data_IF_656856439971
#
_entry.id   IF_656856439971
#
_cell.length_a   1.000
_cell.length_b   1.000
_cell.length_c   1.000
_cell.angle_alpha   90.00
_cell.angle_beta   90.00
_cell.angle_gamma   90.00
#
_symmetry.space_group_name_H-M   'P 1'
#
loop_
_entity.id
_entity.type
_entity.pdbx_description
1 polymer ?
#
# COMPACT_ATOMS: atom_id res chain seq x y z
N UNK A 1 -21.97 4.84 59.34
CA UNK A 1 -21.11 4.29 58.85
C UNK A 1 -20.80 4.85 58.01
N UNK A 2 -19.23 5.18 57.93
CA UNK A 2 -19.11 5.95 56.65
C UNK A 2 -18.36 4.81 55.38
N UNK A 3 -18.98 5.49 54.55
CA UNK A 3 -18.58 4.25 53.21
C UNK A 3 -17.01 5.54 52.64
N UNK A 4 -16.16 4.96 52.38
CA UNK A 4 -14.66 5.41 51.79
C UNK A 4 -14.96 5.38 50.49
N UNK A 5 -14.63 6.02 49.66
CA UNK A 5 -14.66 5.92 48.00
C UNK A 5 -13.19 6.52 47.83
N UNK A 6 -12.20 5.20 47.35
CA UNK A 6 -11.09 5.41 47.29
C UNK A 6 -10.82 5.88 45.46
N UNK A 7 -10.45 6.94 45.29
CA UNK A 7 -10.18 7.59 43.96
C UNK A 7 -8.38 7.47 43.61
N UNK A 8 -8.75 6.41 42.59
CA UNK A 8 -7.50 6.05 42.37
C UNK A 8 -6.58 6.98 41.40
N UNK A 9 -5.73 7.58 41.98
CA UNK A 9 -5.04 8.90 41.29
C UNK A 9 -4.31 8.05 39.68
N UNK A 10 -4.57 7.91 38.99
CA UNK A 10 -3.66 7.84 37.69
C UNK A 10 -2.66 8.54 37.62
N UNK A 11 -1.10 8.02 37.87
CA UNK A 11 -0.15 8.94 37.75
C UNK A 11 0.39 8.85 36.45
N UNK A 12 0.48 10.34 35.63
CA UNK A 12 1.54 10.47 34.70
C UNK A 12 2.77 10.38 34.68
N UNK A 13 3.23 9.48 33.81
CA UNK A 13 4.52 9.33 33.43
C UNK A 13 4.88 10.42 32.72
N UNK A 14 6.26 10.94 33.15
CA UNK A 14 6.62 12.00 32.38
C UNK A 14 7.51 11.25 31.00
N UNK A 15 7.16 11.68 30.03
CA UNK A 15 8.19 11.53 28.61
C UNK A 15 9.69 11.70 28.45
N UNK A 16 10.07 10.70 29.28
CA UNK A 16 11.71 10.45 29.16
C UNK A 16 12.36 10.35 27.31
N UNK A 17 12.92 11.53 27.19
CA UNK A 17 13.78 11.80 26.26
C UNK A 17 14.67 10.83 26.11
N UNK A 18 14.81 10.10 25.06
CA UNK A 18 16.14 9.03 24.93
C UNK A 18 17.10 9.60 23.68
N UNK A 19 18.06 10.40 24.36
CA UNK A 19 18.78 10.50 23.74
C UNK A 19 19.25 9.57 22.28
N UNK A 20 19.44 9.46 21.05
CA UNK A 20 19.86 8.75 19.85
C UNK A 20 21.71 9.36 20.59
N UNK A 21 21.93 8.03 20.51
CA UNK A 21 24.02 8.57 20.66
C UNK A 21 23.57 7.82 19.01
N UNK A 22 24.87 9.09 18.14
CA UNK A 22 24.70 8.70 17.03
C UNK A 22 26.28 8.14 17.07
N UNK A 23 26.53 6.74 16.63
CA UNK A 23 27.55 6.35 16.62
C UNK A 23 28.17 6.54 14.90
N UNK A 24 29.12 7.40 15.00
CA UNK A 24 29.71 7.30 13.47
C UNK A 24 30.96 6.18 13.18
N UNK A 25 30.68 5.34 12.17
CA UNK A 25 31.58 4.61 11.97
C UNK A 25 32.39 5.66 11.24
N UNK A 26 33.70 5.66 10.72
CA UNK A 26 34.09 6.54 9.87
C UNK A 26 35.40 4.84 9.26
N UNK A 27 34.80 4.50 7.71
CA UNK A 27 35.48 3.44 7.36
C UNK A 27 36.86 4.21 6.71
N UNK A 28 37.78 3.78 7.16
CA UNK A 28 39.25 4.07 6.31
C UNK A 28 39.05 3.20 4.85
N UNK A 29 39.09 3.47 3.70
CA UNK A 29 39.50 2.73 2.49
C UNK A 29 40.71 3.01 2.40
N UNK A 30 41.42 1.45 2.28
CA UNK A 30 42.85 1.95 2.07
C UNK A 30 42.96 1.20 0.51
N UNK A 31 43.48 2.16 -0.08
CA UNK A 31 43.90 2.24 -1.89
C UNK A 31 44.95 1.67 -1.57
N UNK A 32 44.93 -0.34 -2.21
CA UNK A 32 46.42 -0.69 -2.17
C UNK A 32 46.89 -0.59 -3.89
N UNK A 33 47.59 0.15 -4.39
CA UNK A 33 48.33 0.15 -5.49
C UNK A 33 49.06 -0.86 -5.92
N UNK A 34 48.98 -1.52 -6.86
CA UNK A 34 49.06 -2.68 -7.33
C UNK A 34 49.98 -2.30 -9.00
N UNK A 35 50.85 -1.93 -9.14
CA UNK A 35 51.61 -1.68 -10.62
C UNK A 35 51.52 -3.14 -11.18
N UNK A 36 51.21 -3.16 -12.65
CA UNK A 36 50.76 -3.80 -13.58
C UNK A 36 52.08 -3.78 -14.75
N UNK A 37 52.15 -4.88 -15.59
CA UNK A 37 53.59 -4.31 -16.28
C UNK A 37 53.45 -3.84 -17.34
N UNK A 38 54.41 -2.99 -18.17
CA UNK A 38 54.53 -2.43 -19.43
C UNK A 38 54.55 -3.62 -20.27
N UNK A 39 53.69 -2.97 -21.33
CA UNK A 39 53.87 -3.81 -22.69
C UNK A 39 53.89 -2.75 -24.06
N UNK A 40 55.10 -2.68 -24.87
CA UNK A 40 55.56 -1.95 -25.64
C UNK A 40 54.64 -1.75 -26.79
N UNK A 41 55.41 -0.36 -27.12
CA UNK A 41 54.63 0.06 -28.23
C UNK A 41 54.65 -0.58 -29.56
N UNK A 42 53.23 -0.55 -30.40
CA UNK A 42 52.98 -0.88 -31.92
C UNK A 42 52.49 -0.35 -32.35
N UNK A 43 52.97 0.74 -32.96
CA UNK A 43 52.28 1.51 -34.11
C UNK A 43 51.67 0.69 -35.26
N UNK A 44 50.52 0.99 -35.56
CA UNK A 44 49.63 1.21 -36.93
C UNK A 44 48.37 1.95 -37.04
N UNK A 45 48.52 2.88 -38.55
CA UNK A 45 47.99 4.21 -38.88
C UNK A 45 46.36 3.74 -39.20
N UNK A 46 45.48 4.68 -39.19
CA UNK A 46 44.25 4.85 -39.66
C UNK A 46 43.80 4.27 -40.90
N UNK A 47 42.40 4.50 -40.94
CA UNK A 47 42.30 5.86 -42.34
C UNK A 47 41.13 6.20 -41.30
N UNK A 48 40.96 7.28 -41.60
CA UNK A 48 39.52 8.52 -41.66
C UNK A 48 39.05 8.11 -42.62
N UNK A 49 37.81 8.13 -41.91
CA UNK A 49 36.56 8.61 -42.90
C UNK A 49 35.83 9.64 -41.98
N UNK A 50 35.26 10.92 -42.71
CA UNK A 50 34.71 11.47 -42.02
C UNK A 50 33.11 11.66 -42.60
N UNK A 51 32.41 11.60 -41.62
CA UNK A 51 30.65 12.00 -41.97
C UNK A 51 30.43 13.01 -41.21
N UNK A 52 29.66 14.13 -41.93
CA UNK A 52 29.75 15.38 -41.76
C UNK A 52 28.37 15.45 -40.73
N UNK A 53 28.68 16.28 -40.10
CA UNK A 53 27.47 17.50 -39.52
C UNK A 53 26.86 17.82 -40.22
N UNK A 54 25.35 17.66 -39.89
CA UNK A 54 24.24 18.50 -40.52
C UNK A 54 23.41 18.99 -39.36
N UNK A 55 23.54 20.50 -39.12
CA UNK A 55 22.73 20.63 -37.87
C UNK A 55 21.41 21.33 -38.05
N UNK A 56 20.13 20.81 -38.02
CA UNK A 56 18.97 22.26 -38.38
C UNK A 56 19.37 23.42 -37.56
N UNK A 57 18.67 24.22 -38.47
CA UNK A 57 18.43 25.87 -37.46
C UNK A 57 17.32 25.50 -36.90
N UNK A 58 16.90 26.28 -35.47
CA UNK A 58 16.22 26.79 -35.93
C UNK A 58 14.88 28.08 -36.11
N UNK A 59 14.32 27.55 -36.41
CA UNK A 59 13.23 28.44 -36.73
C UNK A 59 11.97 28.66 -36.21
N UNK A 60 12.25 30.11 -35.38
CA UNK A 60 11.28 30.84 -35.08
C UNK A 60 10.16 31.33 -35.90
N UNK A 61 8.41 30.94 -35.90
CA UNK A 61 8.08 31.74 -36.02
C UNK A 61 6.88 31.59 -35.05
N UNK A 62 6.35 32.28 -34.76
CA UNK A 62 5.12 32.74 -33.22
C UNK A 62 4.01 33.26 -34.55
N UNK A 63 2.87 32.83 -34.56
CA UNK A 63 1.68 33.50 -35.18
C UNK A 63 1.11 34.02 -33.76
N UNK A 64 0.73 35.14 -34.05
CA UNK A 64 -0.48 35.92 -32.40
C UNK A 64 -1.62 35.66 -33.07
N UNK A 65 -2.59 35.44 -31.54
CA UNK A 65 -3.45 36.65 -31.38
C UNK A 65 -4.90 36.28 -32.54
N UNK A 66 -5.93 35.23 -32.16
CA UNK A 66 -7.13 35.94 -32.30
C UNK A 66 -8.14 35.01 -32.12
N UNK A 67 -9.27 35.49 -30.91
CA UNK A 67 -10.14 34.75 -30.96
C UNK A 67 -10.68 33.77 -29.39
N UNK A 68 -11.39 34.18 -28.60
CA UNK A 68 -11.46 33.19 -27.41
C UNK A 68 -12.87 33.14 -28.24
N UNK A 69 -13.46 31.95 -28.31
CA UNK A 69 -14.59 31.85 -28.66
C UNK A 69 -15.36 31.53 -27.12
N UNK A 70 -16.94 31.87 -26.61
CA UNK A 70 -17.31 31.96 -25.34
C UNK A 70 -17.38 30.23 -24.53
N UNK A 71 -17.70 30.80 -23.67
CA UNK A 71 -18.31 29.20 -22.64
C UNK A 71 -19.10 28.13 -23.30
N UNK A 72 -18.78 27.17 -23.38
CA UNK A 72 -19.33 26.26 -23.45
C UNK A 72 -19.07 25.19 -22.35
N UNK A 73 -19.99 24.84 -21.41
CA UNK A 73 -21.05 23.59 -20.74
C UNK A 73 -19.85 22.47 -20.46
N UNK A 74 -19.62 23.12 -19.13
CA UNK A 74 -18.90 21.67 -17.93
C UNK A 74 -19.81 20.38 -18.90
N UNK A 75 -20.07 19.49 -18.90
CA UNK A 75 -20.69 18.36 -19.35
C UNK A 75 -20.76 18.00 -17.31
N UNK A 76 -22.43 18.18 -17.29
CA UNK A 76 -22.81 17.56 -16.21
C UNK A 76 -22.23 16.28 -15.97
N UNK A 77 -21.67 16.08 -15.14
CA UNK A 77 -21.45 14.51 -14.30
C UNK A 77 -23.18 14.70 -14.04
N UNK A 78 -23.65 13.67 -14.89
CA UNK A 78 -25.10 13.34 -14.73
C UNK A 78 -24.82 11.66 -14.88
N UNK A 79 -24.86 10.96 -13.83
CA UNK A 79 -25.60 9.59 -13.49
C UNK A 79 -24.56 9.20 -12.92
N UNK A 80 -24.55 9.47 -11.43
CA UNK A 80 -24.42 8.68 -10.36
C UNK A 80 -25.97 7.62 -10.61
N UNK A 81 -25.49 6.34 -10.48
CA UNK A 81 -26.86 5.48 -10.12
C UNK A 81 -27.76 6.03 -9.20
N UNK A 82 -29.70 6.33 -9.66
CA UNK A 82 -30.18 6.53 -8.50
C UNK A 82 -29.88 5.98 -7.00
N UNK A 83 -29.72 6.54 -5.81
CA UNK A 83 -29.66 5.86 -4.68
C UNK A 83 -31.35 5.18 -4.63
N UNK A 84 -31.20 3.75 -4.78
CA UNK A 84 -32.72 3.62 -4.00
C UNK A 84 -31.75 3.56 -2.79
N UNK A 85 -32.77 3.88 -1.62
CA UNK A 85 -32.45 4.28 -0.68
C UNK A 85 -31.42 3.54 0.48
N UNK A 86 -30.32 3.79 0.59
CA UNK A 86 -29.19 3.78 1.20
C UNK A 86 -29.84 2.89 2.77
N UNK A 87 -29.63 2.13 3.19
CA UNK A 87 -30.28 1.13 4.82
C UNK A 87 -29.47 2.54 5.89
N UNK A 88 -30.36 2.61 6.72
CA UNK A 88 -30.45 3.96 7.64
C UNK A 88 -29.21 3.54 8.27
N UNK A 89 -27.68 4.13 8.02
CA UNK A 89 -26.47 3.85 8.86
C UNK A 89 -27.11 3.78 10.09
N UNK A 90 -26.17 2.56 10.36
CA UNK A 90 -26.39 2.38 12.29
C UNK A 90 -25.61 3.54 13.00
N UNK A 91 -26.28 3.29 14.35
CA UNK A 91 -25.53 4.63 15.34
C UNK A 91 -24.08 3.79 15.41
N UNK A 92 -23.07 4.71 15.84
CA UNK A 92 -22.03 4.30 16.32
C UNK A 92 -21.99 3.06 17.00
N UNK A 93 -21.19 2.23 17.47
CA UNK A 93 -21.27 1.03 18.24
C UNK A 93 -20.69 1.71 19.85
N UNK A 94 -21.69 0.81 20.84
CA UNK A 94 -21.35 1.86 22.07
C UNK A 94 -20.13 1.29 22.18
N UNK A 95 -19.25 2.10 23.41
CA UNK A 95 -17.90 2.11 23.77
C UNK A 95 -17.52 0.64 24.88
N UNK A 96 -18.59 -0.16 24.88
CA UNK A 96 -18.37 -1.81 25.06
C UNK A 96 -18.07 -2.65 24.37
N UNK A 97 -17.68 -2.66 23.39
CA UNK A 97 -17.81 -3.77 22.48
C UNK A 97 -15.90 -3.69 22.23
N UNK A 98 -15.55 -4.58 23.03
CA UNK A 98 -13.83 -4.52 22.97
C UNK A 98 -13.11 -5.32 21.86
N UNK A 99 -14.18 -5.74 21.17
CA UNK A 99 -13.59 -6.43 20.04
C UNK A 99 -13.57 -5.40 18.44
N UNK A 100 -14.03 -4.20 18.69
CA UNK A 100 -14.05 -3.45 17.18
C UNK A 100 -12.72 -2.78 17.52
N UNK A 101 -11.89 -2.55 16.08
CA UNK A 101 -11.03 -1.56 15.93
C UNK A 101 -11.61 -0.81 14.83
N UNK A 102 -10.47 0.39 14.42
CA UNK A 102 -11.12 1.28 13.09
C UNK A 102 -9.88 1.10 11.66
N UNK A 103 -10.38 1.37 10.78
CA UNK A 103 -9.39 1.86 9.85
C UNK A 103 -9.53 3.24 9.81
N UNK A 104 -8.16 3.64 9.49
CA UNK A 104 -8.31 5.65 8.77
C UNK A 104 -7.06 5.86 7.82
N UNK A 105 -7.56 6.88 6.74
CA UNK A 105 -6.59 7.10 6.34
C UNK A 105 -6.40 8.46 5.53
N UNK A 106 -6.60 8.92 4.72
CA UNK A 106 -5.96 10.19 4.22
C UNK A 106 -7.16 10.52 3.67
N UNK A 107 -8.72 10.08 4.32
CA UNK A 107 -9.96 11.26 3.91
C UNK A 107 -10.29 11.74 5.93
N UNK A 108 -9.44 11.18 6.36
CA UNK A 108 -9.35 11.48 8.31
C UNK A 108 -8.76 12.05 8.16
N UNK A 109 -7.77 12.75 7.33
CA UNK A 109 -7.00 13.85 7.54
C UNK A 109 -7.28 15.44 8.38
N UNK A 110 -6.47 15.30 9.94
CA UNK A 110 -6.91 17.51 10.41
C UNK A 110 -8.38 16.61 10.47
N UNK A 111 -9.10 15.67 10.72
CA UNK A 111 -10.25 15.65 11.47
C UNK A 111 -10.26 14.82 13.00
N UNK A 112 -11.13 14.36 13.66
CA UNK A 112 -11.42 13.48 14.77
C UNK A 112 -10.87 12.14 14.28
N UNK A 113 -10.27 11.49 15.11
CA UNK A 113 -10.19 9.92 14.72
C UNK A 113 -10.81 9.22 15.58
N UNK A 114 -11.50 7.80 15.50
CA UNK A 114 -12.09 7.14 16.67
C UNK A 114 -11.28 7.05 18.11
N UNK A 115 -12.18 7.51 19.40
CA UNK A 115 -11.92 6.85 20.46
C UNK A 115 -11.34 5.66 20.93
N UNK A 116 -10.06 5.12 21.41
CA UNK A 116 -10.29 4.02 22.32
C UNK A 116 -10.41 2.30 21.42
N UNK A 117 -10.31 2.60 20.14
CA UNK A 117 -10.34 1.21 19.49
C UNK A 117 -9.29 -0.35 20.00
N UNK A 118 -9.84 -0.84 19.54
CA UNK A 118 -9.17 -2.18 20.31
C UNK A 118 -8.22 -2.27 19.44
N UNK A 119 -8.09 -2.15 18.36
CA UNK A 119 -7.04 -2.18 17.41
C UNK A 119 -7.25 -1.18 15.93
N UNK A 120 -6.02 -1.28 15.58
CA UNK A 120 -6.04 0.57 14.85
C UNK A 120 -5.39 -0.26 12.85
N UNK A 121 -5.92 0.27 12.12
CA UNK A 121 -5.33 -0.01 11.11
C UNK A 121 -5.40 1.17 9.99
N UNK A 122 -3.91 1.64 9.58
CA UNK A 122 -3.66 2.53 9.10
C UNK A 122 -3.27 2.84 7.86
N UNK A 123 -3.62 3.36 6.55
CA UNK A 123 -3.66 3.46 5.13
C UNK A 123 -2.12 4.25 4.99
N UNK A 124 -1.60 3.62 4.36
CA UNK A 124 -0.24 4.35 4.01
C UNK A 124 0.01 5.08 2.88
N UNK A 125 -1.57 5.41 1.97
CA UNK A 125 -1.68 6.18 0.46
C UNK A 125 -2.44 6.70 0.42
N UNK A 126 -2.66 7.85 -0.47
CA UNK A 126 -3.43 8.74 -0.40
C UNK A 126 -4.76 8.88 -1.72
N UNK A 127 -5.19 7.26 -1.11
CA UNK A 127 -6.17 6.88 -2.02
C UNK A 127 -5.59 6.25 -3.78
N UNK A 128 -3.89 6.08 -3.81
CA UNK A 128 -3.68 5.56 -4.74
C UNK A 128 -2.07 5.09 -4.21
N UNK A 129 -2.14 4.01 -5.06
CA UNK A 129 -0.83 3.23 -4.75
C UNK A 129 0.28 3.74 -4.80
N UNK A 130 0.66 4.80 -5.52
CA UNK A 130 1.75 5.58 -5.71
C UNK A 130 1.83 6.46 -5.05
N UNK A 131 1.09 6.79 -3.98
CA UNK A 131 0.91 8.48 -3.58
C UNK A 131 1.47 7.69 -1.55
N UNK A 132 1.05 8.95 -1.13
CA UNK A 132 1.65 9.17 0.82
C UNK A 132 0.92 9.63 1.17
N UNK A 133 0.01 9.05 2.49
CA UNK A 133 -1.17 9.41 3.12
C UNK A 133 -0.32 10.59 4.03
N UNK A 134 -0.48 11.59 3.33
CA UNK A 134 -0.13 12.86 4.72
C UNK A 134 -0.43 13.23 5.91
N UNK A 135 -1.02 12.54 6.44
CA UNK A 135 -1.13 12.45 7.82
C UNK A 135 -0.83 11.21 8.45
N UNK A 136 -0.09 10.15 7.97
CA UNK A 136 0.14 8.79 8.48
C UNK A 136 1.15 8.75 9.86
N UNK A 137 2.23 9.44 9.92
CA UNK A 137 2.44 9.85 11.18
C UNK A 137 1.64 10.10 12.33
N UNK A 138 0.89 11.40 12.15
CA UNK A 138 -0.59 11.40 13.11
C UNK A 138 -1.15 10.23 13.77
N UNK A 139 -1.54 9.50 12.47
CA UNK A 139 -3.07 8.42 12.65
C UNK A 139 -1.62 6.87 12.71
N UNK A 140 -0.42 7.09 13.03
CA UNK A 140 0.41 6.09 13.54
C UNK A 140 0.32 6.11 15.12
N UNK A 141 0.52 7.30 15.25
CA UNK A 141 0.67 7.60 16.83
C UNK A 141 -0.84 7.52 17.65
N UNK A 142 -2.13 7.86 16.68
CA UNK A 142 -3.12 7.88 17.56
C UNK A 142 -3.13 5.93 17.12
N UNK A 143 -2.83 5.34 16.73
CA UNK A 143 -2.95 3.44 16.65
C UNK A 143 -1.82 3.06 17.70
N UNK A 144 -0.97 3.69 17.85
CA UNK A 144 0.11 2.99 19.06
C UNK A 144 -0.58 3.25 20.24
N UNK A 145 -2.26 3.80 20.56
CA UNK A 145 -3.04 3.84 22.08
C UNK A 145 -3.87 2.89 21.78
N UNK A 146 -4.10 2.10 21.08
CA UNK A 146 -5.26 1.26 20.56
C UNK A 146 -5.28 0.20 21.78
N UNK A 147 -6.05 -0.33 22.30
CA UNK A 147 -5.99 -1.16 23.92
C UNK A 147 -5.60 -2.42 23.67
N UNK A 148 -6.05 -2.91 22.42
CA UNK A 148 -5.69 -4.60 22.01
C UNK A 148 -6.93 -5.25 23.13
N UNK A 149 -6.43 -6.37 23.31
CA UNK A 149 -7.28 -7.24 24.26
C UNK A 149 -8.06 -8.26 22.81
N UNK A 150 -7.91 -8.25 21.48
CA UNK A 150 -8.44 -9.47 20.27
C UNK A 150 -7.21 -9.77 19.86
N UNK A 151 -7.28 -11.21 18.66
CA UNK A 151 -6.02 -11.97 18.07
C UNK A 151 -5.51 -10.85 17.14
N UNK A 152 -5.80 -9.41 16.89
CA UNK A 152 -5.59 -8.80 16.10
C UNK A 152 -4.00 -8.01 16.35
N UNK A 153 -2.77 -7.53 15.31
CA UNK A 153 -2.06 -6.81 16.15
C UNK A 153 -2.79 -5.54 16.30
N UNK A 154 -2.19 -4.65 17.38
CA UNK A 154 -2.66 -3.10 18.13
C UNK A 154 -2.49 -2.44 16.83
N UNK A 155 -1.72 -2.39 15.52
CA UNK A 155 -1.49 -1.57 14.69
C UNK A 155 -0.94 -2.47 14.00
N UNK A 156 -1.85 -1.90 13.21
CA UNK A 156 -1.55 -2.59 11.42
C UNK A 156 -1.63 -1.60 10.20
N UNK A 157 -1.01 -2.18 9.17
CA UNK A 157 -1.09 -1.09 7.89
C UNK A 157 -1.89 -1.64 7.03
N UNK A 158 -2.64 -0.62 5.90
CA UNK A 158 -2.72 -0.92 4.36
C UNK A 158 -2.20 0.02 3.68
N UNK A 159 -1.83 -0.87 2.56
CA UNK A 159 -1.77 -0.02 1.16
C UNK A 159 -3.02 -0.75 -0.27
N UNK A 160 -3.14 0.48 -1.00
CA UNK A 160 -3.77 0.50 -2.16
C UNK A 160 -2.76 -0.32 -3.09
N UNK A 161 -3.79 -0.99 -4.19
CA UNK A 161 -3.51 -2.15 -4.67
C UNK A 161 -3.50 -1.69 -6.46
N UNK A 162 -2.67 -1.55 -7.13
CA UNK A 162 -3.20 -1.66 -8.73
C UNK A 162 -2.18 -2.16 -9.53
N UNK A 163 -2.69 -2.31 -10.74
CA UNK A 163 -2.25 -3.07 -11.81
C UNK A 163 -2.53 -1.89 -12.82
N UNK A 164 -1.78 -1.05 -13.52
CA UNK A 164 -2.32 0.22 -14.71
C UNK A 164 -1.65 -0.40 -15.83
N UNK A 165 -0.89 -1.14 -15.89
CA UNK A 165 0.36 -1.48 -16.54
C UNK A 165 0.96 -0.86 -17.36
N UNK A 166 0.93 -0.46 -18.82
CA UNK A 166 1.82 0.87 -19.76
C UNK A 166 0.95 1.99 -19.35
N UNK A 167 -0.08 2.28 -18.63
CA UNK A 167 -1.12 3.15 -18.36
C UNK A 167 -0.73 4.08 -17.39
N UNK A 168 0.07 3.28 -16.35
CA UNK A 168 0.69 4.09 -15.29
C UNK A 168 1.80 5.01 -15.29
N UNK A 169 2.21 5.79 -14.61
CA UNK A 169 3.33 6.58 -14.25
C UNK A 169 4.49 5.74 -14.84
N UNK A 170 4.73 4.85 -14.42
CA UNK A 170 5.91 3.89 -14.32
C UNK A 170 5.67 2.43 -14.33
N UNK A 171 6.70 1.96 -15.10
CA UNK A 171 6.12 0.33 -15.92
C UNK A 171 7.51 -0.30 -15.20
N UNK A 172 7.81 -1.44 -14.95
CA UNK A 172 9.23 -2.21 -14.66
C UNK A 172 9.55 -2.93 -16.16
N UNK A 173 10.66 -2.86 -16.55
CA UNK A 173 11.04 -3.09 -18.04
C UNK A 173 12.39 -4.42 -17.58
N UNK A 174 12.71 -4.68 -16.16
CA UNK A 174 13.53 -5.91 -15.90
C UNK A 174 13.09 -6.09 -15.02
N UNK A 175 14.03 -7.14 -14.17
CA UNK A 175 13.63 -8.05 -12.87
C UNK A 175 14.81 -7.17 -11.64
N UNK A 176 14.78 -6.04 -11.50
CA UNK A 176 15.74 -5.23 -10.48
C UNK A 176 14.48 -4.16 -10.07
N UNK A 177 15.17 -4.00 -8.82
CA UNK A 177 14.34 -2.91 -8.24
C UNK A 177 15.10 -3.13 -6.76
N UNK A 178 15.17 -1.36 -5.94
CA UNK A 178 15.90 -1.37 -5.03
C UNK A 178 17.04 -1.90 -5.11
N UNK A 179 17.62 -1.71 -6.21
CA UNK A 179 19.28 -2.10 -5.85
C UNK A 179 19.40 -3.41 -5.80
N UNK A 180 18.54 -4.71 -6.19
CA UNK A 180 18.65 -6.24 -5.84
C UNK A 180 17.70 -6.65 -7.45
N UNK A 181 18.76 -7.49 -7.91
CA UNK A 181 17.87 -8.58 -8.90
C UNK A 181 16.78 -9.60 -7.64
N UNK A 182 15.55 -9.26 -8.43
CA UNK A 182 14.44 -10.17 -7.89
C UNK A 182 14.31 -11.40 -8.79
N UNK A 183 13.98 -12.52 -7.91
CA UNK A 183 13.85 -13.76 -8.55
C UNK A 183 12.59 -14.10 -8.53
N UNK A 184 11.97 -13.39 -9.96
CA UNK A 184 10.42 -13.60 -10.20
C UNK A 184 9.81 -15.09 -10.76
N UNK A 185 8.80 -15.54 -10.31
CA UNK A 185 8.52 -17.19 -10.37
C UNK A 185 7.65 -16.83 -12.29
N UNK A 186 7.55 -15.70 -12.74
CA UNK A 186 6.36 -15.49 -13.56
C UNK A 186 7.78 -15.39 -14.92
N UNK A 187 8.63 -15.30 -14.36
CA UNK A 187 9.80 -14.94 -15.31
C UNK A 187 10.07 -13.78 -15.86
N UNK A 188 11.46 -13.42 -17.09
CA UNK A 188 11.94 -11.58 -16.99
C UNK A 188 10.82 -11.13 -17.24
N UNK A 189 11.16 -9.90 -16.78
CA UNK A 189 9.95 -9.03 -17.09
C UNK A 189 10.84 -8.01 -18.27
N UNK A 190 10.01 -7.89 -19.46
CA UNK A 190 10.77 -7.38 -20.43
C UNK A 190 9.93 -6.21 -21.26
N UNK A 191 9.24 -5.26 -19.90
CA UNK A 191 8.75 -3.80 -20.06
C UNK A 191 7.09 -4.37 -20.71
N UNK A 192 6.94 -5.23 -20.96
CA UNK A 192 5.18 -6.26 -22.00
C UNK A 192 4.58 -6.01 -20.68
N UNK A 193 2.58 -6.20 -20.98
CA UNK A 193 1.92 -6.37 -20.21
C UNK A 193 1.92 -8.03 -19.55
N UNK A 194 2.36 -8.39 -19.13
CA UNK A 194 2.55 -9.52 -18.68
C UNK A 194 2.81 -9.98 -17.11
N UNK A 195 2.16 -11.17 -16.81
CA UNK A 195 2.54 -11.57 -15.39
C UNK A 195 4.12 -11.68 -14.58
N UNK A 196 4.93 -11.62 -15.52
CA UNK A 196 6.62 -11.27 -14.95
C UNK A 196 6.95 -9.80 -14.68
N UNK A 197 6.02 -8.70 -15.47
CA UNK A 197 6.19 -7.31 -15.32
C UNK A 197 5.42 -6.94 -14.36
N UNK A 198 3.90 -7.29 -14.18
CA UNK A 198 2.71 -7.22 -13.31
C UNK A 198 3.79 -7.62 -11.63
N UNK A 199 4.23 -8.66 -11.60
CA UNK A 199 4.98 -8.90 -10.05
C UNK A 199 6.06 -8.16 -9.88
N UNK A 200 6.62 -7.55 -10.58
CA UNK A 200 7.71 -6.83 -10.39
C UNK A 200 7.11 -5.38 -10.21
N UNK A 201 6.30 -4.92 -10.99
CA UNK A 201 5.53 -3.98 -9.95
C UNK A 201 4.74 -4.39 -9.02
N UNK A 202 4.01 -5.27 -8.64
CA UNK A 202 3.96 -5.11 -7.53
C UNK A 202 4.99 -5.55 -5.85
N UNK A 203 6.16 -6.30 -6.66
CA UNK A 203 7.15 -6.28 -5.69
C UNK A 203 7.82 -4.37 -5.78
N UNK A 204 7.60 -3.53 -6.65
CA UNK A 204 8.27 -2.25 -6.30
C UNK A 204 7.49 -1.65 -5.39
N UNK A 205 6.02 -1.74 -5.47
CA UNK A 205 4.98 -0.73 -5.05
C UNK A 205 5.43 -1.16 -3.19
N UNK A 206 5.55 -2.62 -3.32
CA UNK A 206 5.54 -2.87 -1.82
C UNK A 206 6.81 -2.10 -1.49
N UNK A 207 7.58 -2.12 -2.23
CA UNK A 207 9.49 -1.50 -1.87
C UNK A 207 9.36 -0.25 -1.95
N UNK A 208 8.32 0.63 -1.80
CA UNK A 208 8.23 2.40 -2.09
C UNK A 208 7.51 2.31 -0.46
N UNK A 209 5.96 1.33 -0.33
CA UNK A 209 5.31 1.61 1.09
C UNK A 209 6.35 1.18 1.96
N UNK A 210 6.87 0.44 2.03
CA UNK A 210 7.82 0.22 3.00
C UNK A 210 8.84 1.31 3.59
N UNK A 211 9.70 1.48 2.27
CA UNK A 211 10.96 2.39 2.86
C UNK A 211 10.88 3.94 2.23
N UNK A 212 10.01 4.12 1.44
CA UNK A 212 9.49 5.43 0.79
C UNK A 212 8.20 6.27 1.29
N UNK A 213 7.67 5.68 2.06
CA UNK A 213 6.34 6.34 2.45
C UNK A 213 6.54 7.06 4.06
N UNK A 214 7.96 6.81 4.76
CA UNK A 214 8.33 6.85 5.86
C UNK A 214 7.95 6.07 7.32
N UNK A 215 7.43 4.57 6.61
CA UNK A 215 7.31 3.66 7.66
C UNK A 215 8.75 3.04 8.53
N UNK A 216 8.35 3.64 9.75
CA UNK A 216 9.33 2.83 10.96
C UNK A 216 9.06 1.41 10.78
N UNK A 217 10.51 0.76 10.86
CA UNK A 217 10.05 -0.77 11.71
C UNK A 217 9.11 -1.75 10.32
N UNK A 218 9.30 -1.23 8.96
CA UNK A 218 7.87 -1.84 8.28
C UNK A 218 7.91 -3.41 8.74
N UNK A 219 9.12 -4.30 9.09
CA UNK A 219 8.82 -5.66 9.09
C UNK A 219 8.09 -5.95 10.46
N UNK A 220 7.66 -5.47 11.05
CA UNK A 220 6.83 -5.41 12.25
C UNK A 220 5.38 -5.47 12.44
N UNK A 221 4.58 -4.74 10.78
CA UNK A 221 3.64 -4.84 10.84
C UNK A 221 2.64 -5.93 9.61
N UNK A 222 1.79 -5.89 10.12
CA UNK A 222 0.57 -6.79 9.43
C UNK A 222 0.51 -5.40 8.24
N UNK A 223 0.48 -6.03 7.18
CA UNK A 223 -0.10 -5.50 6.02
C UNK A 223 -0.77 -5.85 4.84
N UNK A 224 -1.88 -4.94 4.48
CA UNK A 224 -2.92 -5.27 4.54
C UNK A 224 -2.73 -5.25 2.78
N UNK A 225 -3.43 -6.20 2.09
CA UNK A 225 -3.62 -5.68 0.67
C UNK A 225 -4.56 -5.31 0.04
N UNK A 226 -4.83 -3.90 0.02
CA UNK A 226 -6.38 -3.43 -0.20
C UNK A 226 -7.05 -3.96 -1.89
N UNK A 227 -7.34 -4.33 -2.10
CA UNK A 227 -7.96 -5.05 -3.45
C UNK A 227 -9.48 -4.88 -3.99
N UNK A 228 -9.37 -3.80 -4.28
CA UNK A 228 -10.93 -3.12 -4.76
C UNK A 228 -11.06 -2.27 -6.37
N UNK A 229 -12.56 -2.50 -6.94
CA UNK A 229 -12.18 -2.06 -8.15
C UNK A 229 -12.78 -0.57 -8.45
N UNK A 230 -12.40 -0.01 -7.37
CA UNK A 230 -12.26 1.91 -7.12
C UNK A 230 -11.06 1.73 -7.97
N UNK A 231 -9.75 1.38 -7.65
CA UNK A 231 -8.32 1.11 -8.37
C UNK A 231 -8.52 0.23 -9.95
N UNK A 232 -7.04 1.15 -10.45
CA UNK A 232 -6.69 0.48 -11.73
C UNK A 232 -6.30 -0.99 -11.95
N UNK A 233 -7.01 -1.95 -12.87
CA UNK A 233 -6.60 -3.03 -13.01
C UNK A 233 -6.42 -3.59 -14.32
N UNK A 234 -5.91 -4.51 -14.47
CA UNK A 234 -5.26 -4.93 -15.78
C UNK A 234 -6.70 -6.27 -16.23
N UNK A 235 -7.29 -6.07 -17.50
CA UNK A 235 -8.07 -7.36 -17.91
C UNK A 235 -7.78 -9.14 -17.73
N UNK A 236 -6.36 -8.98 -17.29
CA UNK A 236 -5.89 -10.24 -17.21
C UNK A 236 -5.85 -10.26 -15.98
N UNK A 237 -6.79 -11.38 -15.01
CA UNK A 237 -6.51 -12.21 -13.86
C UNK A 237 -5.22 -12.30 -13.65
N UNK A 238 -4.55 -12.53 -14.53
CA UNK A 238 -3.01 -13.87 -14.09
C UNK A 238 -2.63 -12.74 -13.85
N UNK A 239 -2.01 -11.69 -14.24
CA UNK A 239 -1.28 -10.56 -14.44
C UNK A 239 -1.45 -9.55 -13.14
N UNK A 240 -2.54 -9.55 -12.57
CA UNK A 240 -3.62 -9.10 -11.26
C UNK A 240 -2.99 -9.73 -10.30
N UNK A 241 -3.13 -11.47 -10.57
CA UNK A 241 -2.11 -11.77 -9.23
C UNK A 241 -0.95 -12.28 -8.95
N UNK A 242 -0.30 -11.78 -10.28
CA UNK A 242 1.30 -11.76 -10.19
C UNK A 242 1.45 -10.32 -9.46
N UNK A 243 0.66 -9.38 -9.50
CA UNK A 243 1.10 -7.99 -9.13
C UNK A 243 1.09 -8.05 -7.40
N UNK A 244 -0.04 -9.00 -7.19
CA UNK A 244 -0.37 -8.94 -5.95
C UNK A 244 0.74 -9.82 -5.23
N UNK A 245 0.86 -11.21 -5.50
CA UNK A 245 2.32 -12.03 -5.23
C UNK A 245 3.22 -11.02 -5.21
N UNK A 246 3.69 -10.62 -6.25
CA UNK A 246 5.44 -9.33 -5.84
C UNK A 246 5.09 -8.51 -4.77
N UNK A 247 3.95 -7.95 -4.40
CA UNK A 247 3.96 -7.73 -2.99
C UNK A 247 3.99 -8.23 -1.90
N UNK A 248 3.05 -9.09 -1.91
CA UNK A 248 3.46 -10.28 -0.87
C UNK A 248 4.68 -10.46 -0.40
N UNK A 249 5.43 -11.08 -1.51
CA UNK A 249 6.85 -11.82 -1.23
C UNK A 249 7.94 -11.07 -1.71
N UNK A 250 7.42 -9.71 -1.61
CA UNK A 250 8.51 -8.65 -1.12
C UNK A 250 8.10 -8.05 0.91
N UNK A 251 7.07 -7.87 0.98
CA UNK A 251 6.59 -7.96 2.41
C UNK A 251 7.23 -9.28 2.86
N UNK A 252 6.82 -10.46 2.70
CA UNK A 252 7.36 -11.49 3.35
C UNK A 252 9.01 -11.38 3.43
N UNK A 253 9.54 -11.09 2.24
CA UNK A 253 11.25 -10.89 2.55
C UNK A 253 11.98 -10.25 3.17
N UNK A 254 11.31 -8.98 4.06
CA UNK A 254 11.43 -8.03 5.34
C UNK A 254 11.15 -9.17 6.09
N UNK A 255 10.23 -9.81 6.30
CA UNK A 255 10.17 -10.20 8.06
C UNK A 255 8.42 -9.75 8.16
N UNK A 256 7.49 -8.88 7.19
CA UNK A 256 6.40 -8.80 7.73
C UNK A 256 5.45 -9.71 7.51
N UNK A 257 4.05 -9.44 7.92
CA UNK A 257 3.06 -9.91 7.76
C UNK A 257 2.21 -9.66 6.49
N UNK A 258 1.28 -10.21 5.45
CA UNK A 258 0.33 -9.88 4.50
C UNK A 258 -0.77 -10.36 4.92
N UNK A 259 -1.86 -9.50 4.38
CA UNK A 259 -2.76 -10.45 4.59
C UNK A 259 -3.76 -9.46 3.42
N UNK A 260 -5.14 -10.00 2.83
CA UNK A 260 -5.94 -8.98 2.09
C UNK A 260 -7.50 -8.83 1.94
N UNK A 261 -7.24 -7.45 2.44
CA UNK A 261 -8.65 -7.22 1.96
C UNK A 261 -9.53 -6.69 0.68
N UNK A 262 -10.73 -7.33 0.87
CA UNK A 262 -11.34 -6.81 -0.03
C UNK A 262 -13.09 -7.52 -0.02
N UNK A 263 -14.09 -7.00 -0.98
CA UNK A 263 -15.30 -7.22 -1.33
C UNK A 263 -14.98 -8.79 -2.04
N UNK A 264 -15.80 -9.61 -1.28
CA UNK A 264 -15.85 -11.10 -2.09
C UNK A 264 -15.93 -11.05 -3.80
N UNK A 265 -17.09 -10.12 -4.19
CA UNK A 265 -16.87 -10.12 -5.37
C UNK A 265 -16.20 -9.28 -6.38
N UNK A 266 -15.69 -8.28 -5.86
CA UNK A 266 -14.39 -7.53 -5.93
C UNK A 266 -13.17 -8.33 -6.17
N UNK A 267 -13.17 -9.24 -5.18
CA UNK A 267 -11.80 -10.60 -5.43
C UNK A 267 -11.94 -11.54 -6.47
N UNK A 268 -13.37 -11.72 -6.42
CA UNK A 268 -13.39 -12.85 -7.73
C UNK A 268 -13.50 -11.77 -9.16
N UNK A 269 -14.08 -10.81 -9.28
CA UNK A 269 -13.62 -9.80 -10.91
C UNK A 269 -12.25 -9.72 -10.69
N UNK A 270 -11.46 -9.06 -10.22
CA UNK A 270 -9.92 -8.88 -10.29
C UNK A 270 -8.56 -9.93 -10.40
N UNK A 271 -9.07 -10.75 -9.37
CA UNK A 271 -8.07 -12.18 -9.10
C UNK A 271 -8.60 -13.18 -9.41
N UNK A 272 -9.77 -13.27 -9.17
CA UNK A 272 -10.26 -14.89 -9.22
C UNK A 272 -9.93 -16.00 -8.51
N UNK A 273 -9.98 -17.08 -8.64
CA UNK A 273 -8.78 -18.38 -7.85
C UNK A 273 -7.57 -18.16 -7.65
N UNK A 274 -7.28 -19.01 -6.83
CA UNK A 274 -5.41 -18.69 -6.21
C UNK A 274 -5.61 -20.21 -6.29
N UNK A 275 -3.84 -20.68 -6.96
CA UNK A 275 -3.71 -21.70 -6.28
C UNK A 275 -2.91 -21.78 -5.76
N UNK A 276 -2.71 -23.01 -5.15
CA UNK A 276 -1.88 -23.68 -3.74
C UNK A 276 -0.54 -23.20 -3.99
N UNK A 277 0.08 -22.49 -4.82
CA UNK A 277 1.47 -22.64 -5.41
C UNK A 277 1.79 -21.23 -5.23
N UNK A 278 0.71 -20.10 -5.06
CA UNK A 278 0.69 -18.75 -5.17
C UNK A 278 1.42 -18.40 -3.45
N UNK A 279 1.44 -17.53 -3.46
CA UNK A 279 2.04 -16.19 -2.23
C UNK A 279 0.34 -16.01 -1.26
N UNK A 280 -0.26 -15.77 -2.09
CA UNK A 280 -1.50 -15.43 -1.70
C UNK A 280 -2.13 -16.59 -1.14
N UNK A 281 -2.23 -17.77 -1.50
CA UNK A 281 -3.18 -18.86 -1.01
C UNK A 281 -3.37 -18.83 0.56
N UNK A 282 -2.65 -18.56 1.47
CA UNK A 282 -3.00 -18.85 2.63
C UNK A 282 -3.10 -17.68 3.80
N UNK A 283 -3.39 -16.77 2.65
CA UNK A 283 -3.60 -15.56 3.56
C UNK A 283 -4.78 -14.93 4.30
N UNK A 284 -4.19 -14.27 5.51
CA UNK A 284 -5.86 -13.97 6.06
C UNK A 284 -6.28 -12.98 5.29
N UNK A 285 -8.05 -13.35 5.55
CA UNK A 285 -8.95 -12.44 4.84
C UNK A 285 -9.20 -10.99 5.82
N UNK A 286 -9.89 -9.91 5.34
CA UNK A 286 -10.22 -9.01 5.82
C UNK A 286 -11.76 -8.27 5.07
N UNK A 287 -12.81 -9.19 5.19
CA UNK A 287 -13.94 -8.74 4.48
C UNK A 287 -14.41 -7.37 4.29
N UNK A 288 -14.95 -6.71 3.38
CA UNK A 288 -15.77 -5.43 3.33
C UNK A 288 -17.02 -6.06 3.37
N UNK A 289 -18.11 -5.36 3.15
CA UNK A 289 -19.31 -4.95 3.44
C UNK A 289 -20.43 -5.74 4.54
N UNK A 290 -19.98 -5.76 5.47
CA UNK A 290 -20.70 -5.76 6.41
C UNK A 290 -22.18 -4.51 6.74
N UNK A 291 -22.67 -4.60 7.54
CA UNK A 291 -23.80 -4.01 7.26
C UNK A 291 -24.43 -2.89 8.95
N UNK A 292 -23.63 -3.97 9.45
CA UNK A 292 -23.68 -3.85 11.36
C UNK A 292 -22.97 -4.49 12.11
N UNK A 293 -22.34 -4.21 12.90
CA UNK A 293 -21.37 -4.68 13.98
C UNK A 293 -22.36 -6.03 14.17
N UNK A 294 -23.56 -6.07 14.17
CA UNK A 294 -24.41 -7.74 14.49
C UNK A 294 -23.34 -8.75 13.39
N UNK A 295 -24.11 -7.83 12.00
CA UNK A 295 -24.14 -8.92 10.58
C UNK A 295 -22.06 -8.48 10.17
N UNK A 296 -21.41 -8.24 10.89
CA UNK A 296 -19.63 -8.27 11.03
C UNK A 296 -19.92 -9.90 11.88
N UNK A 297 -20.22 -9.99 12.98
CA UNK A 297 -19.93 -11.14 13.75
C UNK A 297 -20.46 -12.02 12.89
N UNK A 298 -21.54 -12.15 12.14
CA UNK A 298 -21.97 -13.33 11.41
C UNK A 298 -21.67 -13.93 10.35
N UNK A 299 -20.65 -12.74 9.58
CA UNK A 299 -19.65 -12.78 8.47
C UNK A 299 -18.22 -13.29 8.83
N UNK A 300 -18.07 -13.63 10.21
CA UNK A 300 -16.53 -14.15 10.36
C UNK A 300 -16.57 -16.09 10.37
N UNK A 301 -18.09 -16.66 9.68
CA UNK A 301 -18.21 -17.45 9.00
C UNK A 301 -18.03 -18.07 7.83
N UNK A 302 -18.07 -16.45 7.08
CA UNK A 302 -18.16 -16.72 5.58
C UNK A 302 -16.64 -17.63 4.81
N UNK A 303 -17.12 -17.79 3.89
CA UNK A 303 -15.64 -18.01 2.69
C UNK A 303 -14.50 -16.74 2.84
N UNK A 304 -13.53 -17.38 3.00
CA UNK A 304 -11.88 -16.25 2.96
C UNK A 304 -12.11 -16.09 1.63
N UNK A 305 -10.99 -14.96 1.21
CA UNK A 305 -10.48 -14.68 -0.13
C UNK A 305 -9.96 -15.86 -0.67
N UNK A 306 -8.96 -16.27 -0.01
CA UNK A 306 -8.05 -17.60 -0.57
C UNK A 306 -8.63 -18.74 0.25
N UNK A 307 -8.91 -19.79 -0.58
CA UNK A 307 -8.93 -20.95 0.18
C UNK A 307 -8.47 -21.93 0.75
N UNK A 308 -6.69 -21.22 1.21
CA UNK A 308 -6.08 -21.72 2.29
C UNK A 308 -6.46 -20.73 3.45
N UNK A 309 -6.76 -19.72 3.02
CA UNK A 309 -7.23 -18.61 4.09
C UNK A 309 -8.17 -18.68 4.98
N UNK A 310 -8.00 -17.74 6.26
CA UNK A 310 -9.25 -17.59 7.34
C UNK A 310 -9.62 -16.25 7.12
N UNK A 311 -10.95 -15.94 7.57
CA UNK A 311 -11.18 -14.45 7.79
C UNK A 311 -11.32 -14.25 8.97
N UNK A 312 -10.40 -12.94 9.30
CA UNK A 312 -9.97 -12.87 10.41
C UNK A 312 -10.58 -11.21 10.83
N UNK A 313 -10.80 -10.56 9.96
CA UNK A 313 -11.48 -9.14 10.33
C UNK A 313 -12.64 -8.90 9.22
N UNK A 314 -13.49 -8.38 9.66
CA UNK A 314 -14.88 -7.80 9.06
C UNK A 314 -15.38 -6.41 9.22
N UNK A 315 -15.52 -5.80 8.05
CA UNK A 315 -15.79 -4.25 8.07
C UNK A 315 -16.49 -4.04 7.49
N UNK A 316 -17.00 -3.05 8.15
CA UNK A 316 -18.55 -1.97 8.38
C UNK A 316 -18.60 -0.68 8.62
N UNK A 317 -19.50 -0.10 7.77
CA UNK A 317 -19.71 1.71 7.80
C UNK A 317 -20.66 1.89 9.24
N UNK A 318 -20.29 2.89 10.15
CA UNK A 318 -20.91 3.44 10.91
C UNK A 318 -20.63 4.82 11.55
N UNK A 319 -21.85 5.26 10.90
CA UNK A 319 -21.70 7.33 11.51
C UNK A 319 -20.46 7.58 10.17
N UNK A 320 -19.59 8.16 10.53
CA UNK A 320 -18.34 8.83 10.21
C UNK A 320 -16.75 7.94 9.59
N UNK A 321 -17.16 6.69 10.44
CA UNK A 321 -16.37 5.52 10.39
C UNK A 321 -16.43 4.89 10.22
N UNK A 322 -14.84 3.68 9.74
CA UNK A 322 -14.66 2.28 9.13
C UNK A 322 -14.56 1.80 10.49
N UNK A 323 -15.12 0.60 10.70
CA UNK A 323 -15.63 0.04 11.89
C UNK A 323 -14.67 -1.60 11.40
N UNK A 324 -13.90 -2.19 12.22
CA UNK A 324 -13.68 -3.77 11.92
C UNK A 324 -13.72 -4.71 12.88
N UNK A 325 -14.50 -5.59 12.79
CA UNK A 325 -14.92 -6.31 13.84
C UNK A 325 -13.51 -8.02 13.66
N UNK A 326 -13.34 -7.71 14.94
CA UNK A 326 -12.30 -8.84 15.05
C UNK A 326 -12.97 -10.14 15.10
N UNK A 327 -12.66 -11.36 14.10
CA UNK A 327 -13.00 -13.12 13.76
C UNK A 327 -11.95 -13.71 14.70
N UNK A 328 -11.44 -13.55 15.67
CA UNK A 328 -9.84 -14.12 16.37
C UNK A 328 -9.63 -13.40 17.90
#
# INVERSE_FOLDING_TARGET
MSIFSSRILRRKHPAGRRASALVSFAVAAAVGFVPGPRLDDGTLAAPESAVTQASPKASTAQPNNTAQPGNTARPNNTAQPNNTAQPAHEAPPGSDDTELGNDVSWPQCNGALPDDPAFAIVGVNNGLANTTNPCLHEQLDWAEDAEGGTGQPRVALYVNTANPGLRGSWWPTNNEYGGKVVTNPHGTCEGKEDAACAYMYGYAKAFDDAYLRTVDDPETYLWWLDVETGNTWSGDRNANRADLEGMTDFFHSIGARVGIYSAARQWAQIVGEVGTASSLYSLPSWLAGARSAAHARDMCSAAPLTAGGQVVLIQFVAGSFDYDHSCI
#
